data_IF_773190866313
#
_entry.id   IF_773190866313
#
_cell.length_a   1.000
_cell.length_b   1.000
_cell.length_c   1.000
_cell.angle_alpha   90.00
_cell.angle_beta   90.00
_cell.angle_gamma   90.00
#
_symmetry.space_group_name_H-M   'P 1'
#
loop_
_entity.id
_entity.type
_entity.pdbx_description
1 polymer ?
#
# COMPACT_ATOMS: atom_id res chain seq x y z
N UNK A 1 -7.82 18.50 9.28
CA UNK A 1 -8.30 17.93 7.87
C UNK A 1 -9.46 17.21 8.28
N UNK A 2 -10.43 17.66 7.15
CA UNK A 2 -12.01 16.82 7.18
C UNK A 2 -11.81 16.20 6.12
N UNK A 3 -11.14 15.00 5.96
CA UNK A 3 -11.07 13.82 5.33
C UNK A 3 -11.97 12.67 4.89
N UNK A 4 -13.64 13.19 4.84
CA UNK A 4 -14.63 12.13 4.87
C UNK A 4 -14.10 10.68 3.75
N UNK A 5 -14.27 9.40 4.73
CA UNK A 5 -13.91 8.26 4.61
C UNK A 5 -12.42 7.85 3.99
N UNK A 6 -11.32 8.70 4.89
CA UNK A 6 -10.29 8.49 5.02
C UNK A 6 -9.85 7.89 6.18
N UNK A 7 -8.62 6.72 6.04
CA UNK A 7 -8.22 5.65 7.21
C UNK A 7 -7.06 5.10 6.77
N UNK A 8 -5.96 5.23 7.71
CA UNK A 8 -5.31 4.11 7.42
C UNK A 8 -5.20 2.97 7.08
N UNK A 9 -4.29 2.28 7.30
CA UNK A 9 -4.79 0.75 6.46
C UNK A 9 -3.59 0.00 7.17
N UNK A 10 -3.71 -1.26 7.07
CA UNK A 10 -2.99 -2.58 7.33
C UNK A 10 -2.46 -2.90 5.91
N UNK A 11 -0.75 -3.97 6.02
CA UNK A 11 -0.43 -4.27 5.29
C UNK A 11 -1.54 -5.06 4.62
N UNK A 12 -1.79 -5.78 4.79
CA UNK A 12 -2.99 -6.73 4.02
C UNK A 12 -4.02 -6.09 3.04
N UNK A 13 -4.94 -4.75 3.81
CA UNK A 13 -5.36 -3.73 3.06
C UNK A 13 -4.77 -3.08 2.08
N UNK A 14 -3.73 -2.79 1.83
CA UNK A 14 -2.65 -2.35 1.01
C UNK A 14 -2.47 -2.99 0.12
N UNK A 15 -2.30 -4.54 0.03
CA UNK A 15 -2.08 -5.65 -0.77
C UNK A 15 -3.37 -6.20 -1.90
N UNK A 16 -4.30 -5.88 -0.83
CA UNK A 16 -5.31 -5.84 -1.50
C UNK A 16 -6.42 -5.38 -2.35
N UNK A 17 -5.79 -3.75 -2.14
CA UNK A 17 -5.59 -2.53 -3.38
C UNK A 17 -4.84 -2.75 -4.14
N UNK A 18 -3.40 -3.17 -4.34
CA UNK A 18 -2.81 -3.56 -4.86
C UNK A 18 -2.83 -4.48 -6.23
N UNK A 19 -3.32 -6.10 -5.28
CA UNK A 19 -3.89 -6.64 -6.62
C UNK A 19 -5.30 -6.61 -7.43
N UNK A 20 -6.38 -5.57 -6.64
CA UNK A 20 -7.50 -5.46 -7.10
C UNK A 20 -7.61 -4.77 -8.41
N UNK A 21 -5.68 -4.00 -8.21
CA UNK A 21 -5.47 -2.95 -9.36
C UNK A 21 -5.01 -2.90 -10.12
N UNK A 22 -4.74 -4.92 -10.01
CA UNK A 22 -3.69 -5.44 -11.02
C UNK A 22 -2.31 -5.98 -11.17
N UNK A 23 -1.49 -5.26 -9.63
CA UNK A 23 -0.43 -5.38 -9.64
C UNK A 23 0.26 -6.69 -9.13
N UNK A 24 0.72 -6.99 -9.27
CA UNK A 24 1.61 -8.27 -9.41
C UNK A 24 2.81 -8.48 -8.65
N UNK A 25 3.50 -7.77 -7.83
CA UNK A 25 4.23 -7.54 -7.00
C UNK A 25 3.79 -6.67 -5.48
N UNK A 26 3.74 -6.56 -4.71
CA UNK A 26 3.54 -5.91 -3.74
C UNK A 26 4.86 -6.31 -2.17
N UNK A 27 5.79 -5.15 -1.74
CA UNK A 27 7.05 -5.62 -0.72
C UNK A 27 7.00 -4.40 -0.02
N UNK A 28 7.03 -4.57 1.05
CA UNK A 28 7.18 -3.32 2.22
C UNK A 28 9.07 -2.94 2.02
N UNK A 29 9.34 -1.62 1.67
CA UNK A 29 10.17 -2.10 1.51
C UNK A 29 10.87 -1.30 2.99
N UNK A 30 10.53 -0.24 3.64
CA UNK A 30 11.03 0.06 4.81
C UNK A 30 10.32 1.14 5.41
N UNK A 31 10.66 1.63 6.97
CA UNK A 31 9.95 2.39 7.43
C UNK A 31 11.10 3.76 7.87
N UNK A 32 10.43 4.61 7.88
CA UNK A 32 11.19 6.05 8.38
C UNK A 32 10.39 7.34 9.05
N UNK A 33 10.08 7.25 10.13
CA UNK A 33 9.34 7.96 11.18
C UNK A 33 7.84 7.74 10.98
N UNK A 34 7.83 6.43 11.18
CA UNK A 34 6.52 6.00 11.29
C UNK A 34 5.93 5.60 9.91
N UNK A 35 6.46 6.16 9.18
CA UNK A 35 5.80 5.99 7.88
C UNK A 35 6.56 4.98 6.64
N UNK A 36 5.73 4.14 5.84
CA UNK A 36 6.09 3.06 5.20
C UNK A 36 6.22 3.22 3.86
N UNK A 37 7.33 3.10 3.08
CA UNK A 37 7.36 2.90 1.49
C UNK A 37 7.21 1.13 1.01
N UNK A 38 5.96 1.31 0.29
CA UNK A 38 5.06 -0.12 -0.13
C UNK A 38 5.52 0.33 -1.55
N UNK A 39 6.19 -0.59 -2.53
CA UNK A 39 6.46 -0.86 -3.60
C UNK A 39 5.37 -2.09 -4.52
N UNK A 40 4.52 -1.24 -5.20
CA UNK A 40 3.63 -1.80 -6.42
C UNK A 40 4.11 -2.46 -7.60
N UNK A 41 4.42 -3.06 -7.87
CA UNK A 41 5.40 -3.64 -9.16
C UNK A 41 4.47 -4.61 -10.55
N UNK A 42 4.22 -4.16 -11.48
CA UNK A 42 3.78 -4.36 -12.78
C UNK A 42 4.69 -5.79 -13.15
N UNK A 43 4.14 -6.86 -13.61
CA UNK A 43 4.72 -7.58 -13.92
C UNK A 43 5.79 -7.09 -15.80
N UNK A 44 6.69 -7.08 -16.33
CA UNK A 44 7.64 -6.85 -17.06
C UNK A 44 6.60 -7.52 -18.33
#
# INVERSE_FOLDING_TARGET
>A
AHNPGGKERTEKEFEGLARGAGFKGFEVMCCAFNTYVIEFRKQA
#
